data_IF_560806654415
#
_entry.id   IF_560806654415
#
_cell.length_a   1.000
_cell.length_b   1.000
_cell.length_c   1.000
_cell.angle_alpha   90.00
_cell.angle_beta   90.00
_cell.angle_gamma   90.00
#
_symmetry.space_group_name_H-M   'P 1'
#
loop_
_entity.id
_entity.type
_entity.pdbx_description
1 polymer ?
#
# COMPACT_ATOMS: atom_id res chain seq x y z
N UNK A 1 11.73 3.57 15.39
CA UNK A 1 12.84 3.28 14.93
C UNK A 1 12.68 4.52 13.57
N UNK A 2 13.78 5.05 13.18
CA UNK A 2 13.67 6.11 12.21
C UNK A 2 13.34 5.22 10.77
N UNK A 3 12.72 5.86 9.93
CA UNK A 3 12.44 4.83 8.49
C UNK A 3 14.07 5.57 7.67
N UNK A 4 14.63 4.19 7.17
CA UNK A 4 15.56 4.41 6.06
C UNK A 4 15.23 5.38 4.82
N UNK A 5 16.18 6.55 4.90
CA UNK A 5 15.77 7.32 3.64
C UNK A 5 15.51 7.23 2.03
N UNK A 6 15.76 5.70 1.76
CA UNK A 6 15.58 4.97 0.84
C UNK A 6 14.26 4.69 0.43
N UNK A 7 13.71 4.30 2.01
CA UNK A 7 11.86 3.58 2.26
C UNK A 7 11.16 5.30 2.18
N UNK A 8 11.49 6.54 2.59
CA UNK A 8 10.60 7.39 3.10
C UNK A 8 9.67 7.40 1.85
N UNK A 9 9.98 7.79 -0.05
CA UNK A 9 9.03 7.73 -0.56
C UNK A 9 7.86 6.74 -0.70
N UNK A 10 8.06 5.71 -0.45
CA UNK A 10 6.89 4.84 -0.39
C UNK A 10 5.93 5.24 1.14
N UNK A 11 6.83 5.32 2.02
CA UNK A 11 5.76 5.85 2.82
C UNK A 11 5.09 7.53 3.00
N UNK A 12 6.07 8.13 2.12
CA UNK A 12 5.04 9.33 1.66
C UNK A 12 3.66 9.14 0.81
N UNK A 13 3.94 8.24 -0.12
CA UNK A 13 3.04 7.61 -1.29
C UNK A 13 1.66 7.19 -0.44
N UNK A 14 1.93 6.26 0.64
CA UNK A 14 0.87 5.89 1.76
C UNK A 14 0.04 7.01 2.33
N UNK A 15 0.35 8.83 2.42
CA UNK A 15 -0.32 9.83 3.08
C UNK A 15 -1.72 9.46 2.76
N UNK A 16 -2.03 9.79 1.18
CA UNK A 16 -3.44 10.08 0.77
C UNK A 16 -4.21 8.80 0.56
N UNK A 17 -3.80 7.88 0.95
CA UNK A 17 -4.32 6.32 1.34
C UNK A 17 -5.08 6.47 2.93
N UNK A 18 -4.26 6.87 3.64
CA UNK A 18 -4.39 7.11 4.78
C UNK A 18 -5.57 7.92 5.15
N UNK A 19 -5.30 8.97 4.24
CA UNK A 19 -6.34 10.16 4.73
C UNK A 19 -7.63 9.56 3.98
N UNK A 20 -7.39 9.28 2.61
CA UNK A 20 -9.02 8.31 1.94
C UNK A 20 -9.61 7.68 2.83
N UNK A 21 -8.85 6.67 3.28
CA UNK A 21 -9.48 5.71 4.46
C UNK A 21 -10.10 6.20 5.69
N UNK A 22 -9.72 6.96 6.19
CA UNK A 22 -9.85 7.76 7.75
C UNK A 22 -11.73 8.55 7.23
N UNK A 23 -11.32 9.08 6.14
CA UNK A 23 -12.70 10.02 6.03
C UNK A 23 -13.95 8.87 5.33
N UNK A 24 -13.53 7.26 4.72
CA UNK A 24 -14.88 6.54 4.78
C UNK A 24 -15.49 5.77 5.92
N UNK A 25 -14.98 6.27 7.09
CA UNK A 25 -15.34 5.36 8.27
C UNK A 25 -16.90 6.55 8.56
N UNK A 26 -16.41 8.38 8.40
CA UNK A 26 -17.75 8.78 8.42
C UNK A 26 -19.20 8.23 7.49
N UNK A 27 -19.40 7.66 6.28
CA UNK A 27 -19.76 7.60 5.35
C UNK A 27 -21.34 7.12 5.83
N UNK A 28 -22.43 7.78 5.70
CA UNK A 28 -23.73 7.64 5.61
C UNK A 28 -24.36 6.23 4.70
N UNK A 29 -24.75 5.68 5.36
CA UNK A 29 -25.70 4.49 4.51
C UNK A 29 -26.24 5.10 3.09
N UNK A 30 -27.38 6.05 3.68
CA UNK A 30 -28.09 6.64 2.45
C UNK A 30 -27.46 8.08 2.03
N UNK A 31 -26.50 8.33 2.05
CA UNK A 31 -25.79 9.37 1.42
C UNK A 31 -24.87 9.50 -0.05
N UNK A 32 -26.45 8.51 -0.87
CA UNK A 32 -25.56 8.56 -2.44
C UNK A 32 -24.49 8.93 -2.50
N UNK A 33 -24.94 10.15 -2.61
CA UNK A 33 -23.46 11.25 -3.31
C UNK A 33 -22.56 10.83 -2.73
N UNK A 34 -21.68 11.30 -1.58
CA UNK A 34 -20.95 10.74 -0.51
C UNK A 34 -20.35 9.48 -1.14
N UNK A 35 -21.15 8.48 -0.73
CA UNK A 35 -20.71 7.56 -1.16
C UNK A 35 -19.78 7.34 -2.84
N UNK A 36 -20.54 7.78 -4.03
CA UNK A 36 -20.02 8.42 -5.26
C UNK A 36 -18.92 8.82 -5.04
N UNK A 37 -18.55 9.94 -4.43
CA UNK A 37 -17.39 10.83 -4.19
C UNK A 37 -16.44 10.14 -3.78
N UNK A 38 -16.73 9.19 -2.77
CA UNK A 38 -15.49 8.78 -1.73
C UNK A 38 -15.26 7.59 -2.49
N UNK A 39 -15.83 6.75 -2.96
CA UNK A 39 -15.54 6.01 -4.23
C UNK A 39 -14.64 6.23 -5.10
N UNK A 40 -15.09 7.18 -5.68
CA UNK A 40 -14.26 7.80 -6.82
C UNK A 40 -12.71 7.97 -6.62
N UNK A 41 -12.68 9.00 -5.60
CA UNK A 41 -11.54 9.52 -4.91
C UNK A 41 -10.58 8.27 -4.56
N UNK A 42 -11.58 7.33 -3.97
CA UNK A 42 -10.54 6.13 -3.37
C UNK A 42 -10.11 4.92 -5.21
N UNK A 43 -10.92 4.70 -5.63
CA UNK A 43 -10.36 4.30 -7.21
C UNK A 43 -9.34 5.10 -7.75
N UNK A 44 -9.65 6.21 -7.93
CA UNK A 44 -8.36 7.38 -8.02
C UNK A 44 -7.47 7.01 -8.17
N UNK A 45 -6.69 7.04 -6.62
CA UNK A 45 -5.48 6.67 -5.98
C UNK A 45 -5.35 5.48 -6.56
N UNK A 46 -5.93 4.37 -6.46
CA UNK A 46 -5.42 2.97 -5.96
C UNK A 46 -5.87 2.76 -8.05
N UNK A 47 -5.96 3.19 -8.89
CA UNK A 47 -5.83 3.10 -10.28
C UNK A 47 -4.27 4.11 -10.98
N UNK A 48 -4.20 5.02 -10.32
CA UNK A 48 -3.49 6.21 -10.87
C UNK A 48 -1.84 5.94 -10.42
N UNK A 49 -1.92 5.84 -8.68
CA UNK A 49 -0.59 6.18 -7.74
C UNK A 49 -0.29 4.77 -7.54
N UNK A 50 -0.94 3.90 -6.57
CA UNK A 50 -1.21 2.56 -6.66
C UNK A 50 -0.01 1.53 -6.97
N UNK A 51 -0.69 1.44 -8.26
CA UNK A 51 -0.20 0.66 -9.25
C UNK A 51 1.27 0.56 -9.47
N UNK A 52 2.17 1.60 -10.00
CA UNK A 52 3.69 1.77 -9.30
C UNK A 52 4.09 1.49 -7.76
N UNK A 53 3.59 1.91 -6.59
CA UNK A 53 3.72 1.79 -5.81
C UNK A 53 3.88 0.26 -5.54
N UNK A 54 2.77 -0.90 -5.90
CA UNK A 54 2.71 -1.86 -5.52
C UNK A 54 3.76 -3.16 -6.28
N UNK A 55 3.73 -2.35 -7.90
CA UNK A 55 5.18 -2.53 -8.51
C UNK A 55 6.87 -2.44 -7.81
N UNK A 56 7.04 -1.44 -7.18
CA UNK A 56 8.02 -1.03 -6.37
C UNK A 56 8.42 -2.03 -5.53
N UNK A 57 6.91 -2.29 -4.60
CA UNK A 57 7.61 -3.28 -3.60
C UNK A 57 6.90 -4.83 -3.71
N UNK A 58 6.73 -4.89 -5.25
CA UNK A 58 7.05 -6.93 -5.35
C UNK A 58 8.24 -6.60 -6.00
N UNK A 59 9.03 -5.90 -6.94
CA UNK A 59 10.22 -5.93 -7.44
C UNK A 59 10.97 -5.89 -6.59
N UNK A 60 11.16 -4.82 -5.77
CA UNK A 60 12.53 -4.38 -5.07
C UNK A 60 12.41 -4.75 -3.32
N UNK A 61 11.00 -4.94 -2.95
CA UNK A 61 11.22 -6.10 -1.51
C UNK A 61 10.84 -7.54 -1.44
N UNK A 62 9.59 -7.77 -2.11
CA UNK A 62 9.22 -9.56 -2.10
C UNK A 62 9.99 -10.00 -3.00
N UNK A 63 10.29 -9.86 -4.14
CA UNK A 63 11.10 -11.01 -5.22
C UNK A 63 12.19 -10.62 -4.60
N UNK A 64 13.04 -9.51 -4.09
CA UNK A 64 14.30 -9.59 -3.61
C UNK A 64 14.25 -10.60 -2.26
N UNK A 65 13.41 -10.40 -1.42
CA UNK A 65 13.19 -11.22 0.06
C UNK A 65 13.27 -12.54 -0.74
N UNK A 66 12.34 -13.42 -1.39
CA UNK A 66 12.13 -14.43 -1.98
C UNK A 66 13.54 -15.22 -2.56
N UNK A 67 14.30 -14.28 -3.42
CA UNK A 67 15.67 -14.64 -3.86
C UNK A 67 16.76 -14.59 -3.07
N UNK A 68 16.59 -14.05 -1.63
CA UNK A 68 17.88 -13.89 -0.63
C UNK A 68 17.83 -14.35 0.56
N UNK A 69 16.32 -14.75 0.92
CA UNK A 69 16.10 -14.89 2.20
C UNK A 69 15.87 -16.50 2.43
N UNK A 70 16.84 -17.24 3.54
CA UNK A 70 16.13 -18.42 4.47
C UNK A 70 15.44 -17.73 5.61
N UNK A 71 14.66 -16.99 5.67
CA UNK A 71 13.88 -16.72 7.24
C UNK A 71 12.42 -17.27 6.75
N UNK A 72 12.01 -17.83 7.44
CA UNK A 72 10.55 -17.83 7.43
C UNK A 72 9.83 -16.51 7.87
N UNK A 73 10.16 -15.52 8.41
CA UNK A 73 9.47 -14.61 8.87
C UNK A 73 9.61 -13.28 7.90
N UNK A 74 10.47 -12.93 7.46
CA UNK A 74 10.29 -12.25 6.37
C UNK A 74 9.54 -12.28 4.58
N UNK A 75 9.92 -13.96 4.54
CA UNK A 75 9.31 -14.57 3.38
C UNK A 75 7.40 -14.64 3.63
N UNK A 76 7.38 -14.61 4.76
CA UNK A 76 5.49 -14.92 5.27
C UNK A 76 4.99 -13.23 4.96
N UNK A 77 6.32 -12.40 5.45
CA UNK A 77 5.20 -11.08 5.34
C UNK A 77 5.38 -10.14 3.78
N UNK A 78 6.08 -10.75 3.20
CA UNK A 78 6.14 -10.84 1.94
C UNK A 78 5.18 -11.01 1.01
N UNK A 79 4.56 -12.65 1.30
CA UNK A 79 3.90 -13.33 0.81
C UNK A 79 2.20 -12.64 1.12
N UNK A 80 2.50 -12.29 2.45
CA UNK A 80 1.04 -11.93 3.12
C UNK A 80 0.92 -9.84 2.23
N UNK A 81 1.80 -9.49 2.32
CA UNK A 81 1.89 -7.95 1.58
C UNK A 81 1.28 -8.80 0.22
N UNK A 82 1.53 -9.12 -0.53
CA UNK A 82 1.19 -9.53 -1.98
C UNK A 82 -0.55 -9.93 -2.26
N UNK A 83 -0.62 -10.90 -0.91
CA UNK A 83 -2.30 -10.96 -0.68
C UNK A 83 -2.95 -9.76 -0.57
N UNK A 84 -2.59 -8.76 0.34
CA UNK A 84 -3.29 -8.00 0.76
C UNK A 84 -3.33 -6.72 -0.64
N UNK A 85 -2.43 -6.46 -1.57
CA UNK A 85 -2.34 -6.14 -2.66
C UNK A 85 -3.60 -6.68 -4.04
N UNK A 86 -3.63 -7.93 -3.81
CA UNK A 86 -4.24 -8.73 -4.61
C UNK A 86 -6.30 -8.63 -4.16
N UNK A 87 -6.17 -8.45 -2.51
CA UNK A 87 -7.79 -8.50 -2.03
C UNK A 87 -7.96 -6.93 -2.26
N UNK A 88 -7.40 -5.69 -2.62
CA UNK A 88 -7.10 -4.41 -2.36
C UNK A 88 -7.96 -4.28 -3.79
N UNK A 89 -7.41 -4.52 -4.73
CA UNK A 89 -7.22 -5.40 -6.56
C UNK A 89 -8.75 -5.53 -6.86
N UNK A 90 -9.42 -6.79 -6.27
CA UNK A 90 -10.12 -7.37 -6.09
C UNK A 90 -11.63 -6.67 -5.41
N UNK A 91 -11.28 -5.76 -4.81
CA UNK A 91 -12.09 -5.19 -4.00
C UNK A 91 -12.53 -3.71 -4.88
N UNK A 92 -11.65 -3.24 -5.84
CA UNK A 92 -12.18 -2.49 -7.15
C UNK A 92 -12.39 -3.00 -8.11
N UNK A 93 -13.38 -4.00 -8.28
CA UNK A 93 -14.11 -4.59 -9.17
C UNK A 93 -15.69 -4.27 -9.19
N UNK A 94 -15.93 -3.59 -7.82
CA UNK A 94 -17.26 -3.87 -7.39
C UNK A 94 -17.61 -2.67 -8.70
N UNK A 95 -18.57 -2.78 -8.99
CA UNK A 95 -19.52 -2.09 -10.65
C UNK A 95 -20.61 -0.85 -9.98
N UNK A 96 -21.06 -0.90 -8.38
CA UNK A 96 -22.43 -0.74 -7.48
C UNK A 96 -21.51 -0.35 -6.53
N UNK A 97 -20.86 0.63 -6.06
CA UNK A 97 -20.34 0.08 -4.52
C UNK A 97 -21.81 0.55 -3.56
N UNK A 98 -22.24 -0.19 -2.45
CA UNK A 98 -22.72 0.71 -1.68
C UNK A 98 -22.27 1.62 -0.27
N UNK A 99 -21.95 1.64 0.44
CA UNK A 99 -21.43 2.49 1.76
C UNK A 99 -20.66 1.90 2.31
N UNK A 100 -20.91 0.33 2.84
CA UNK A 100 -20.05 -0.86 3.32
C UNK A 100 -18.82 -1.20 2.21
N UNK A 101 -19.30 -0.99 1.25
CA UNK A 101 -17.76 -1.28 0.35
C UNK A 101 -17.00 -0.58 0.37
N UNK A 102 -17.47 0.97 0.36
CA UNK A 102 -16.27 2.22 0.29
C UNK A 102 -15.78 2.01 1.77
N UNK A 103 -16.20 1.88 2.93
CA UNK A 103 -15.42 1.34 4.17
C UNK A 103 -14.95 0.27 4.05
N UNK A 104 -15.54 -1.15 3.58
CA UNK A 104 -14.26 -2.28 2.92
C UNK A 104 -13.26 -2.03 2.48
N UNK A 105 -13.23 -1.51 1.31
CA UNK A 105 -12.08 -0.91 0.58
C UNK A 105 -10.87 0.29 1.50
N UNK A 106 -11.62 0.96 2.12
CA UNK A 106 -10.71 1.82 2.37
C UNK A 106 -10.46 1.22 3.98
N UNK A 107 -10.33 0.11 4.81
CA UNK A 107 -10.31 -0.50 6.10
C UNK A 107 -9.06 -1.31 4.96
N UNK A 108 -9.36 -2.32 4.20
CA UNK A 108 -8.09 -2.66 3.90
C UNK A 108 -7.30 -2.22 3.63
N UNK A 109 -7.09 -0.89 2.64
CA UNK A 109 -6.59 0.37 2.51
C UNK A 109 -5.30 0.36 3.54
N UNK A 110 -6.23 1.39 4.64
CA UNK A 110 -6.20 1.21 5.60
C UNK A 110 -4.86 0.03 6.49
N UNK A 111 -5.36 -1.24 6.70
CA UNK A 111 -4.64 -2.01 7.45
C UNK A 111 -3.57 -2.16 6.48
N UNK A 112 -3.28 -2.80 5.51
CA UNK A 112 -2.42 -2.90 4.49
C UNK A 112 -1.08 -1.58 4.21
N UNK A 113 -1.73 -0.40 4.90
CA UNK A 113 -0.64 0.59 4.46
C UNK A 113 -0.14 0.48 6.23
N UNK A 114 -0.82 0.56 7.52
CA UNK A 114 0.17 -0.24 8.97
C UNK A 114 0.88 -1.39 8.88
N UNK A 115 0.58 -1.83 7.74
CA UNK A 115 1.34 -3.55 7.85
C UNK A 115 2.55 -3.06 7.44
N UNK A 116 2.67 -2.76 6.38
CA UNK A 116 3.85 -2.35 5.55
C UNK A 116 4.40 -1.19 6.45
N UNK A 117 4.03 -0.58 6.80
CA UNK A 117 4.70 0.58 7.85
C UNK A 117 5.53 -0.14 8.76
N UNK A 118 4.47 -1.00 9.74
CA UNK A 118 4.85 -1.60 10.91
C UNK A 118 5.66 -2.94 10.94
N UNK A 119 5.62 -3.65 9.73
CA UNK A 119 6.54 -5.11 10.00
C UNK A 119 7.31 -5.26 8.66
N UNK A 120 6.41 -4.76 7.10
CA UNK A 120 7.62 -5.16 6.26
C UNK A 120 8.51 -4.43 6.24
N UNK A 121 8.20 -2.96 6.12
CA UNK A 121 9.45 -1.85 5.76
C UNK A 121 11.19 -1.86 7.01
N UNK A 122 10.50 -2.41 8.42
CA UNK A 122 11.36 -2.62 9.36
C UNK A 122 12.25 -3.58 9.20
N UNK A 123 11.03 -5.00 8.45
CA UNK A 123 11.84 -6.26 8.19
C UNK A 123 12.82 -5.84 6.30
N UNK A 124 12.65 -5.47 5.49
CA UNK A 124 12.89 -4.84 4.33
C UNK A 124 14.30 -4.27 4.83
N UNK A 125 14.27 -3.29 5.97
CA UNK A 125 15.49 -1.93 5.91
C UNK A 125 16.38 -2.91 6.60
N UNK A 126 16.49 -4.34 7.55
CA UNK A 126 17.27 -5.27 7.95
C UNK A 126 18.06 -5.89 7.30
N UNK A 127 17.42 -6.22 5.79
CA UNK A 127 17.57 -7.36 4.89
C UNK A 127 18.18 -7.06 3.96
N UNK A 128 17.55 -5.58 3.21
CA UNK A 128 18.43 -5.15 2.00
C UNK A 128 19.23 -4.84 2.31
N UNK A 129 20.14 -5.04 1.23
CA UNK A 129 21.17 -4.18 1.10
C UNK A 129 21.77 -3.02 0.81
N UNK A 130 22.64 -2.33 0.80
CA UNK A 130 22.91 -0.87 0.13
C UNK A 130 22.70 -0.44 -1.18
N UNK A 131 22.86 -1.58 -2.11
CA UNK A 131 22.56 -1.09 -3.42
C UNK A 131 21.15 -1.74 -3.63
N UNK A 132 20.23 -2.64 -2.94
CA UNK A 132 18.89 -3.07 -2.78
C UNK A 132 17.99 -1.67 -2.17
N UNK A 133 18.64 -1.11 -1.71
CA UNK A 133 17.47 0.23 -1.09
C UNK A 133 18.10 1.13 -1.89
N UNK A 134 19.31 0.83 -2.50
CA UNK A 134 18.97 2.66 -3.60
C UNK A 134 18.67 1.75 -5.12
N UNK A 135 18.02 0.61 -5.04
CA UNK A 135 17.30 0.34 -6.14
C UNK A 135 16.07 0.85 -5.99
N UNK A 136 15.49 0.37 -4.69
CA UNK A 136 13.98 0.67 -4.32
C UNK A 136 13.61 2.14 -4.39
N UNK A 137 15.35 3.23 -3.96
CA UNK A 137 14.62 4.51 -3.87
C UNK A 137 14.45 5.28 -5.41
N UNK A 138 15.66 4.28 -5.85
CA UNK A 138 15.58 4.80 -7.75
C UNK A 138 14.07 4.34 -8.40
N UNK A 139 13.48 3.35 -8.15
CA UNK A 139 12.07 2.36 -8.64
C UNK A 139 11.09 3.63 -8.04
N UNK A 140 11.20 3.95 -6.96
CA UNK A 140 9.80 5.20 -6.35
C UNK A 140 9.69 6.67 -7.38
N UNK A 141 8.08 6.77 -6.69
CA UNK A 141 8.33 7.52 -7.51
C UNK A 141 8.67 9.05 -7.33
N UNK A 142 9.08 10.11 -7.93
CA UNK A 142 9.80 10.95 -8.27
C UNK A 142 8.82 12.09 -7.40
N UNK A 143 7.91 12.05 -7.67
CA UNK A 143 6.80 13.13 -6.50
C UNK A 143 7.10 12.87 -5.21
N UNK A 144 7.99 11.56 -4.74
CA UNK A 144 7.34 10.90 -3.14
C UNK A 144 8.98 11.19 -3.01
N UNK A 145 9.93 11.62 -3.88
CA UNK A 145 11.73 11.63 -3.62
C UNK A 145 11.64 13.37 -2.72
N UNK A 146 10.86 13.79 -3.74
CA UNK A 146 11.20 15.84 -3.03
C UNK A 146 10.54 15.75 -1.45
#
# INVERSE_FOLDING_TARGET
MKRHPCLQPLSREHHLGLVLSRRAASLADDDAAGIAEHWQALTDYLTTQIPAHFATEKECIADVIFAKLPSDEAVRLANEMLKQHNEIEALLQISAPTAADVRKLAQALHDHIRFEEREVFPVAQAVLDNNELQALYAASSDAAKK
#
